data_IF_873541884432
#
_entry.id   IF_873541884432
#
_cell.length_a   1.000
_cell.length_b   1.000
_cell.length_c   1.000
_cell.angle_alpha   90.00
_cell.angle_beta   90.00
_cell.angle_gamma   90.00
#
_symmetry.space_group_name_H-M   'P 1'
#
loop_
_entity.id
_entity.type
_entity.pdbx_description
1 polymer ?
#
# COMPACT_ATOMS: atom_id res chain seq x y z
N UNK A 1 -78.46 -22.76 -7.96
CA UNK A 1 -77.30 -22.95 -7.79
C UNK A 1 -76.93 -21.90 -7.89
N UNK A 2 -76.90 -20.61 -6.57
CA UNK A 2 -76.07 -19.46 -6.77
C UNK A 2 -75.00 -19.38 -5.94
N UNK A 3 -73.69 -18.56 -7.24
CA UNK A 3 -72.44 -18.21 -6.66
C UNK A 3 -72.06 -17.01 -6.55
N UNK A 4 -71.47 -16.66 -5.17
CA UNK A 4 -71.82 -15.39 -4.37
C UNK A 4 -70.50 -15.05 -4.70
N UNK A 5 -69.72 -13.88 -5.16
CA UNK A 5 -68.65 -13.60 -5.78
C UNK A 5 -68.44 -12.36 -4.41
N UNK A 6 -67.74 -12.89 -3.65
CA UNK A 6 -67.11 -11.23 -2.55
C UNK A 6 -66.43 -10.69 -2.96
N UNK A 7 -66.13 -8.78 -2.60
CA UNK A 7 -65.17 -8.03 -3.25
C UNK A 7 -63.80 -8.22 -2.29
N UNK A 8 -62.97 -8.14 -2.98
CA UNK A 8 -62.05 -7.84 -2.43
C UNK A 8 -61.27 -6.28 -2.11
N UNK A 9 -61.57 -5.90 -0.69
CA UNK A 9 -61.13 -4.68 -0.05
C UNK A 9 -59.56 -5.00 -0.01
N UNK A 10 -58.89 -3.55 -1.47
CA UNK A 10 -57.90 -3.45 -1.25
C UNK A 10 -57.32 -1.92 -0.24
N UNK A 11 -56.39 -2.72 0.61
CA UNK A 11 -56.51 -2.10 2.18
C UNK A 11 -54.82 -1.24 1.08
N UNK A 12 -54.77 -0.04 0.66
CA UNK A 12 -53.69 0.82 0.74
C UNK A 12 -53.14 0.94 2.26
N UNK A 13 -51.76 0.16 2.17
CA UNK A 13 -50.64 0.14 2.77
C UNK A 13 -49.58 1.20 2.99
N UNK A 14 -49.70 2.69 3.47
CA UNK A 14 -48.64 3.56 3.27
C UNK A 14 -47.42 3.00 3.55
N UNK A 15 -46.81 2.60 3.09
CA UNK A 15 -45.36 2.14 3.39
C UNK A 15 -44.37 3.61 4.07
N UNK A 16 -43.91 3.51 5.35
CA UNK A 16 -43.58 4.41 6.03
C UNK A 16 -42.11 4.38 5.42
N UNK A 17 -41.01 4.83 4.55
CA UNK A 17 -40.07 4.97 4.36
C UNK A 17 -39.01 5.09 5.45
N UNK A 18 -38.86 4.20 6.41
CA UNK A 18 -37.76 4.75 7.68
C UNK A 18 -36.43 4.83 7.24
N UNK A 19 -35.40 5.98 7.28
CA UNK A 19 -34.25 5.98 6.68
C UNK A 19 -33.14 4.88 7.56
N UNK A 20 -32.96 3.46 6.69
CA UNK A 20 -31.94 2.88 7.46
C UNK A 20 -30.86 3.29 6.91
N UNK A 21 -30.21 4.33 8.33
CA UNK A 21 -28.85 4.54 7.93
C UNK A 21 -27.80 3.47 7.74
N UNK A 22 -27.43 2.52 6.44
CA UNK A 22 -26.74 1.98 6.42
C UNK A 22 -25.48 2.52 7.02
N UNK A 23 -24.88 2.14 8.07
CA UNK A 23 -23.93 2.32 8.71
C UNK A 23 -22.51 1.17 8.01
N UNK A 24 -21.93 1.59 6.93
CA UNK A 24 -20.96 1.21 6.23
C UNK A 24 -19.64 0.09 7.06
N UNK A 25 -20.13 -1.23 7.68
CA UNK A 25 -19.54 -1.69 8.44
C UNK A 25 -18.11 -1.34 7.55
N UNK A 26 -17.12 -1.57 8.63
CA UNK A 26 -15.84 -1.00 8.34
C UNK A 26 -15.02 -2.17 7.52
N UNK A 27 -14.77 -1.95 6.24
CA UNK A 27 -14.13 -2.68 5.58
C UNK A 27 -12.86 -3.53 6.70
N UNK A 28 -12.82 -4.86 6.48
CA UNK A 28 -11.69 -5.27 7.42
C UNK A 28 -10.52 -4.95 6.84
N UNK A 29 -9.61 -4.12 7.84
CA UNK A 29 -8.41 -3.34 8.20
C UNK A 29 -7.76 -4.65 7.28
N UNK A 30 -6.86 -3.57 6.15
CA UNK A 30 -5.85 -4.74 5.73
C UNK A 30 -5.01 -5.42 7.00
N UNK A 31 -4.46 -6.82 6.46
CA UNK A 31 -4.02 -7.69 7.73
C UNK A 31 -2.84 -7.25 7.62
N UNK A 32 -1.78 -7.01 8.70
CA UNK A 32 -0.61 -5.98 9.16
C UNK A 32 0.33 -7.03 8.72
N UNK A 33 0.13 -8.39 8.29
CA UNK A 33 0.84 -9.19 8.18
C UNK A 33 1.51 -9.44 6.42
N UNK A 34 2.13 -9.06 5.54
CA UNK A 34 2.37 -9.09 4.40
C UNK A 34 2.26 -10.15 3.12
N UNK A 35 2.14 -10.95 4.35
CA UNK A 35 2.01 -12.52 3.83
C UNK A 35 0.32 -13.00 3.49
N UNK A 36 -0.06 -12.77 4.13
CA UNK A 36 -1.87 -12.53 3.97
C UNK A 36 -2.56 -12.41 3.01
N UNK A 37 -3.21 -12.50 1.61
CA UNK A 37 -2.88 -12.51 0.37
C UNK A 37 -4.89 -13.51 -0.13
N UNK A 38 -5.62 -12.72 -0.75
CA UNK A 38 -6.93 -13.42 -1.46
C UNK A 38 -5.86 -14.39 -2.26
N UNK A 39 -6.23 -15.52 -2.43
CA UNK A 39 -6.09 -16.92 -3.08
C UNK A 39 -7.24 -17.31 -4.24
N UNK A 40 -7.36 -16.83 -5.54
CA UNK A 40 -8.04 -17.19 -6.53
C UNK A 40 -8.20 -18.75 -6.89
N UNK A 41 -9.18 -19.20 -6.82
CA UNK A 41 -9.53 -20.98 -7.67
C UNK A 41 -9.76 -20.26 -8.96
N UNK A 42 -9.05 -20.97 -10.13
CA UNK A 42 -9.08 -20.61 -11.26
C UNK A 42 -10.54 -21.05 -11.95
N UNK A 43 -10.99 -22.37 -11.67
CA UNK A 43 -12.37 -22.92 -12.15
C UNK A 43 -13.49 -22.50 -11.95
N UNK A 44 -13.49 -22.07 -10.43
CA UNK A 44 -14.74 -22.01 -10.11
C UNK A 44 -15.15 -20.21 -9.58
N UNK A 45 -13.59 -19.70 -9.29
CA UNK A 45 -13.95 -18.12 -8.80
C UNK A 45 -13.67 -18.08 -7.19
N UNK A 46 -13.61 -19.28 -6.55
CA UNK A 46 -14.11 -19.55 -5.06
C UNK A 46 -12.30 -18.52 -4.85
N UNK A 47 -12.67 -18.11 -3.33
CA UNK A 47 -11.14 -16.93 -3.02
C UNK A 47 -11.09 -17.41 -1.47
N UNK A 48 -9.70 -17.78 -1.16
CA UNK A 48 -9.51 -18.03 0.27
C UNK A 48 -8.31 -17.14 0.69
N UNK A 49 -8.22 -16.30 1.96
CA UNK A 49 -7.34 -15.79 2.67
C UNK A 49 -6.74 -16.12 3.51
N UNK A 50 -5.30 -16.44 2.90
CA UNK A 50 -4.20 -17.34 3.80
C UNK A 50 -2.84 -16.73 3.39
N UNK A 51 -2.12 -17.19 3.96
CA UNK A 51 -0.38 -16.90 4.38
C UNK A 51 0.31 -18.59 3.30
N UNK A 52 0.91 -18.37 2.60
CA UNK A 52 2.18 -19.25 1.81
C UNK A 52 2.74 -19.74 2.74
N UNK A 53 3.20 -21.49 3.27
CA UNK A 53 3.70 -21.45 4.18
C UNK A 53 5.11 -22.45 3.95
N UNK A 54 4.26 -23.29 2.35
CA UNK A 54 5.55 -24.47 1.50
C UNK A 54 5.10 -23.77 0.24
N UNK A 55 6.07 -24.11 -0.54
CA UNK A 55 5.63 -24.09 -2.06
C UNK A 55 6.62 -25.31 -2.22
N UNK A 56 6.21 -26.25 -3.49
CA UNK A 56 7.01 -26.83 -3.97
C UNK A 56 6.68 -27.62 -6.09
N UNK A 57 6.92 -27.93 -6.20
CA UNK A 57 6.97 -28.06 -8.11
C UNK A 57 5.14 -27.87 -8.52
N UNK A 58 4.49 -28.64 -7.58
CA UNK A 58 2.73 -28.83 -7.40
C UNK A 58 1.81 -28.38 -7.10
N UNK A 59 2.36 -27.77 -5.99
CA UNK A 59 1.16 -27.58 -5.20
C UNK A 59 1.90 -26.36 -4.05
N UNK A 60 1.15 -25.46 -3.39
CA UNK A 60 1.74 -24.54 -2.21
C UNK A 60 0.57 -25.23 -1.02
N UNK A 61 1.13 -24.79 0.00
CA UNK A 61 0.80 -24.80 1.47
C UNK A 61 0.15 -23.65 1.75
N UNK A 62 -1.05 -23.37 2.07
CA UNK A 62 -1.56 -22.08 3.18
C UNK A 62 -2.23 -22.50 4.33
N UNK A 63 -1.84 -21.52 4.69
CA UNK A 63 -2.20 -21.27 6.39
C UNK A 63 -3.46 -20.01 6.36
N UNK A 64 -4.71 -20.26 6.49
CA UNK A 64 -6.05 -19.68 6.53
C UNK A 64 -5.82 -18.57 7.87
N UNK A 65 -6.81 -17.17 7.69
CA UNK A 65 -7.04 -16.71 8.88
C UNK A 65 -7.43 -17.58 9.81
N UNK A 66 -8.40 -18.48 10.21
CA UNK A 66 -8.51 -19.49 11.08
C UNK A 66 -7.62 -20.75 11.26
N UNK A 67 -6.33 -20.15 11.07
CA UNK A 67 -5.43 -21.59 11.12
C UNK A 67 -5.62 -22.62 10.86
N UNK A 68 -6.54 -22.90 10.22
CA UNK A 68 -6.44 -23.86 9.08
C UNK A 68 -5.62 -24.24 7.78
N UNK A 69 -3.92 -25.39 8.05
CA UNK A 69 -3.46 -25.75 6.79
C UNK A 69 -4.51 -26.41 5.94
N UNK A 70 -4.40 -25.28 4.16
CA UNK A 70 -4.38 -26.06 3.18
C UNK A 70 -3.90 -26.62 2.12
N UNK A 71 -4.02 -27.35 1.40
CA UNK A 71 -2.49 -27.40 0.13
C UNK A 71 -3.66 -27.30 -0.73
N UNK A 72 -2.92 -26.74 -1.92
CA UNK A 72 -3.60 -26.31 -3.52
C UNK A 72 -2.60 -26.73 -4.33
N UNK A 73 -3.11 -27.66 -5.78
CA UNK A 73 -2.50 -27.58 -6.72
C UNK A 73 -2.10 -26.20 -7.21
N UNK A 74 -1.32 -25.97 -8.02
CA UNK A 74 -1.17 -24.60 -8.66
C UNK A 74 -1.88 -24.56 -9.41
N UNK A 75 -1.68 -25.47 -10.44
CA UNK A 75 -2.29 -25.96 -11.70
C UNK A 75 -4.33 -25.21 -11.23
N UNK A 76 -4.72 -25.24 -10.02
CA UNK A 76 -5.76 -24.65 -9.74
C UNK A 76 -6.20 -22.89 -9.03
N UNK A 77 -4.64 -22.52 -9.25
CA UNK A 77 -4.67 -21.13 -8.62
C UNK A 77 -4.74 -20.31 -10.20
N UNK A 78 -5.13 -19.21 -9.86
CA UNK A 78 -5.34 -18.01 -10.56
C UNK A 78 -4.00 -17.78 -11.55
N UNK A 79 -3.97 -17.16 -13.05
CA UNK A 79 -2.00 -16.84 -13.20
C UNK A 79 -1.42 -16.31 -12.52
N UNK A 80 -2.41 -14.86 -11.99
CA UNK A 80 -1.88 -13.73 -11.12
C UNK A 80 -1.20 -14.47 -9.90
N UNK A 81 -2.24 -15.49 -8.95
CA UNK A 81 -1.46 -16.27 -7.92
C UNK A 81 -0.43 -16.77 -7.98
N UNK A 82 -0.24 -17.70 -9.25
CA UNK A 82 0.82 -18.51 -9.87
C UNK A 82 2.15 -17.55 -10.34
N UNK A 83 2.19 -16.40 -10.78
CA UNK A 83 3.01 -15.22 -11.03
C UNK A 83 3.68 -14.61 -9.53
N UNK A 84 2.50 -14.66 -8.60
CA UNK A 84 3.22 -14.34 -7.39
C UNK A 84 3.79 -15.36 -6.49
N UNK A 85 3.50 -16.27 -6.63
CA UNK A 85 4.55 -17.54 -6.17
C UNK A 85 5.96 -17.26 -6.24
N UNK A 86 5.80 -17.40 -7.80
CA UNK A 86 7.18 -17.61 -8.27
C UNK A 86 8.10 -16.05 -7.92
N UNK A 87 8.11 -15.28 -8.16
CA UNK A 87 7.87 -13.78 -7.32
C UNK A 87 8.50 -14.06 -6.17
N UNK A 88 7.76 -14.61 -4.80
CA UNK A 88 7.62 -14.34 -3.40
C UNK A 88 8.27 -15.69 -2.84
N UNK A 89 9.01 -16.96 -3.58
CA UNK A 89 9.21 -18.46 -3.64
C UNK A 89 10.38 -17.96 -2.62
N UNK A 90 11.27 -17.22 -2.26
CA UNK A 90 12.68 -17.27 -1.69
C UNK A 90 11.80 -16.68 -0.02
N UNK A 91 10.78 -16.32 0.05
CA UNK A 91 10.19 -16.27 1.31
C UNK A 91 8.95 -17.02 2.19
N UNK A 92 8.96 -18.00 0.97
CA UNK A 92 7.54 -18.78 1.70
C UNK A 92 8.04 -19.80 2.59
N UNK A 93 7.14 -19.47 3.54
CA UNK A 93 7.85 -20.39 4.97
C UNK A 93 8.50 -19.87 6.11
N UNK A 94 9.02 -18.70 5.48
CA UNK A 94 9.97 -18.14 6.54
C UNK A 94 8.87 -16.89 7.31
N UNK A 95 9.53 -16.54 8.73
CA UNK A 95 8.85 -16.10 9.73
C UNK A 95 8.19 -14.17 8.42
N UNK A 96 7.15 -13.70 8.89
CA UNK A 96 6.66 -12.97 8.58
C UNK A 96 7.18 -11.49 8.60
N UNK A 97 8.39 -11.08 9.32
CA UNK A 97 9.43 -10.17 9.54
C UNK A 97 10.36 -10.13 7.91
N UNK A 98 10.80 -11.09 7.32
CA UNK A 98 11.49 -11.23 6.10
C UNK A 98 10.45 -10.96 5.09
N UNK A 99 9.34 -11.12 5.38
CA UNK A 99 8.53 -10.69 3.84
C UNK A 99 8.35 -8.97 3.83
N UNK A 100 8.56 -8.37 4.75
CA UNK A 100 8.14 -6.54 4.50
C UNK A 100 9.37 -6.35 3.72
N UNK A 101 11.27 -7.69 3.81
CA UNK A 101 11.77 -6.78 3.20
C UNK A 101 12.18 -7.48 2.13
N UNK A 102 11.19 -7.84 0.89
CA UNK A 102 10.71 -8.28 0.12
C UNK A 102 10.79 -7.07 -0.65
N UNK A 103 11.01 -6.73 -2.30
CA UNK A 103 10.53 -5.73 -2.73
C UNK A 103 9.31 -6.07 -3.39
N UNK A 104 8.06 -4.90 -3.73
CA UNK A 104 6.68 -5.33 -4.12
C UNK A 104 6.73 -5.38 -5.78
N UNK A 105 8.24 -4.39 -6.18
CA UNK A 105 7.90 -4.12 -7.39
C UNK A 105 9.05 -3.28 -7.94
N UNK A 106 9.57 -2.60 -9.06
CA UNK A 106 10.45 -2.16 -9.56
C UNK A 106 10.87 -0.86 -8.80
N UNK A 107 9.68 0.01 -8.18
CA UNK A 107 10.17 1.11 -7.21
C UNK A 107 10.93 0.56 -6.21
N UNK A 108 10.60 -0.41 -5.34
CA UNK A 108 11.08 -0.75 -4.28
C UNK A 108 12.73 -1.44 -4.45
N UNK A 109 12.71 -2.20 -5.90
CA UNK A 109 13.96 -3.35 -6.28
C UNK A 109 15.16 -1.60 -6.06
N UNK A 110 14.39 -0.65 -7.67
CA UNK A 110 15.59 0.18 -7.38
C UNK A 110 16.18 0.93 -6.03
N UNK A 111 15.17 1.31 -5.28
CA UNK A 111 15.40 1.84 -3.98
C UNK A 111 16.19 1.16 -2.83
N UNK A 112 16.15 -0.10 -2.83
CA UNK A 112 16.70 -0.97 -1.99
C UNK A 112 18.24 -0.58 -1.63
N UNK A 113 18.44 -0.94 -0.60
CA UNK A 113 19.80 -0.23 0.23
C UNK A 113 20.10 1.14 -0.41
N UNK A 114 19.36 1.59 -1.11
CA UNK A 114 20.15 3.12 -1.42
C UNK A 114 19.36 4.38 -0.48
N UNK A 115 18.73 3.98 0.15
CA UNK A 115 17.78 4.55 1.27
C UNK A 115 18.33 4.82 2.54
N UNK A 116 18.13 6.08 3.27
CA UNK A 116 18.28 6.37 4.87
C UNK A 116 17.37 6.74 5.83
N UNK A 117 17.99 6.19 7.14
CA UNK A 117 16.41 6.94 7.85
C UNK A 117 16.74 7.65 9.05
N UNK A 118 16.40 8.56 9.32
CA UNK A 118 17.08 9.27 10.63
C UNK A 118 16.68 8.77 11.66
N UNK A 119 18.53 8.04 12.59
CA UNK A 119 18.11 7.27 13.65
C UNK A 119 19.09 8.39 14.42
N UNK A 120 18.68 8.26 15.93
CA UNK A 120 19.37 9.65 16.90
C UNK A 120 20.16 10.75 16.89
N UNK A 121 19.28 11.27 15.76
CA UNK A 121 19.57 12.72 15.02
C UNK A 121 20.64 12.38 13.60
N UNK A 122 20.92 10.96 13.26
CA UNK A 122 21.96 10.75 11.54
C UNK A 122 21.31 9.91 10.87
N UNK A 123 21.33 10.05 9.45
CA UNK A 123 20.92 9.30 8.71
C UNK A 123 21.76 8.15 8.41
N UNK A 124 21.32 7.10 8.87
CA UNK A 124 21.95 5.87 8.69
C UNK A 124 21.23 5.04 7.69
N UNK A 125 22.43 4.32 6.74
CA UNK A 125 21.74 3.20 5.62
C UNK A 125 20.88 2.34 5.90
N UNK A 126 19.31 2.57 5.74
CA UNK A 126 18.16 1.60 6.00
C UNK A 126 17.29 2.04 5.27
N UNK A 127 16.43 0.44 4.64
CA UNK A 127 15.25 0.89 3.99
C UNK A 127 13.59 1.01 5.18
N UNK A 128 13.26 1.63 4.61
CA UNK A 128 11.15 1.89 4.86
C UNK A 128 10.56 0.41 4.12
N UNK A 129 9.72 0.46 4.27
CA UNK A 129 9.01 -0.69 3.49
C UNK A 129 9.47 -0.62 2.38
N UNK A 130 9.66 -2.26 2.01
CA UNK A 130 9.92 -2.36 0.32
C UNK A 130 8.71 -2.97 -0.01
N UNK A 131 7.41 -3.58 0.61
CA UNK A 131 6.66 -4.34 0.35
C UNK A 131 4.93 -3.53 0.34
N UNK A 132 4.75 -2.20 0.07
CA UNK A 132 3.90 -1.49 -0.12
C UNK A 132 3.08 -1.62 -2.18
N UNK A 133 1.99 -1.63 -1.71
CA UNK A 133 1.51 -1.67 -3.21
C UNK A 133 1.55 -0.28 -4.07
N UNK A 134 1.89 1.01 -3.17
CA UNK A 134 1.48 2.41 -3.58
C UNK A 134 2.96 2.95 -2.70
N UNK A 135 4.03 4.05 -3.59
CA UNK A 135 4.68 4.89 -3.34
C UNK A 135 3.95 6.67 -3.04
N UNK A 136 4.71 7.30 -2.57
CA UNK A 136 4.76 8.66 -2.37
C UNK A 136 6.20 9.03 -2.41
N UNK A 137 6.40 9.50 -4.10
CA UNK A 137 7.93 10.09 -4.35
C UNK A 137 7.89 11.84 -3.46
N UNK A 138 8.27 11.86 -2.65
CA UNK A 138 8.43 13.22 -2.14
C UNK A 138 9.58 14.41 -2.38
N UNK A 139 9.38 14.62 -3.06
CA UNK A 139 10.91 15.54 -3.93
C UNK A 139 10.57 17.17 -3.15
N UNK A 140 11.82 17.36 -1.93
CA UNK A 140 11.91 18.53 -1.42
C UNK A 140 13.58 18.73 -1.05
N UNK A 141 13.84 19.79 -0.62
CA UNK A 141 15.24 20.31 -0.38
C UNK A 141 15.16 21.53 1.20
N UNK A 142 16.49 21.25 1.65
CA UNK A 142 16.30 22.22 3.20
C UNK A 142 16.54 23.76 2.59
N UNK A 143 17.19 24.10 1.06
CA UNK A 143 17.46 25.61 1.08
C UNK A 143 16.17 26.02 -0.07
N UNK A 144 14.75 25.18 0.03
CA UNK A 144 13.52 25.74 -0.72
C UNK A 144 12.92 25.98 0.73
N UNK A 145 12.60 27.32 0.52
CA UNK A 145 11.93 27.95 1.70
C UNK A 145 10.30 27.60 1.76
N UNK A 146 9.37 27.18 0.69
CA UNK A 146 8.06 26.59 0.70
C UNK A 146 8.32 24.92 1.40
N UNK A 147 9.36 24.52 0.96
CA UNK A 147 9.54 23.02 1.80
C UNK A 147 9.67 22.94 3.22
N UNK A 148 10.65 23.76 3.57
CA UNK A 148 10.85 24.53 4.56
C UNK A 148 9.64 24.25 5.52
N UNK A 149 8.43 25.27 5.25
CA UNK A 149 7.35 25.74 5.63
C UNK A 149 6.28 24.61 6.02
N UNK A 150 6.45 23.30 4.79
CA UNK A 150 5.79 22.12 4.97
C UNK A 150 6.15 20.82 5.37
N UNK A 151 6.95 21.21 5.62
CA UNK A 151 7.89 20.14 6.22
C UNK A 151 7.48 19.23 7.62
N UNK A 152 6.79 20.25 8.48
CA UNK A 152 6.40 19.91 9.65
C UNK A 152 4.88 19.40 9.59
N UNK A 153 4.21 19.98 8.43
CA UNK A 153 3.10 19.15 7.92
C UNK A 153 2.82 18.25 7.37
N UNK A 154 3.86 18.32 6.50
CA UNK A 154 4.45 16.54 5.85
C UNK A 154 4.17 15.61 6.86
N UNK A 155 5.29 15.59 8.21
CA UNK A 155 5.55 14.76 9.29
C UNK A 155 4.68 14.65 9.89
N UNK A 156 3.60 15.53 10.33
CA UNK A 156 2.35 15.43 10.99
C UNK A 156 1.48 13.98 10.16
N UNK A 157 1.06 14.23 8.85
CA UNK A 157 0.21 14.16 7.71
C UNK A 157 1.19 12.20 7.66
N UNK A 158 2.45 11.71 7.53
CA UNK A 158 2.78 10.59 7.62
C UNK A 158 2.42 9.86 9.12
N UNK A 159 2.94 10.60 10.01
CA UNK A 159 3.09 10.31 11.17
C UNK A 159 0.92 9.58 11.53
N UNK A 160 -0.07 10.14 10.69
CA UNK A 160 -1.83 9.90 10.85
C UNK A 160 -1.59 9.11 9.83
N UNK A 161 -1.45 9.09 8.34
CA UNK A 161 -1.80 8.59 7.62
C UNK A 161 -1.07 7.58 6.86
N UNK A 162 0.37 7.65 7.48
CA UNK A 162 1.09 6.31 6.15
C UNK A 162 2.11 5.46 7.34
N UNK A 163 2.03 5.77 8.30
CA UNK A 163 2.96 5.28 9.19
C UNK A 163 2.93 3.53 9.70
N UNK A 164 1.09 3.71 10.01
CA UNK A 164 1.26 2.27 10.11
C UNK A 164 -0.04 1.93 9.10
N UNK A 165 -0.04 2.53 7.61
CA UNK A 165 -0.36 2.01 6.55
C UNK A 165 0.38 0.95 5.74
N UNK A 166 0.15 -0.39 6.26
CA UNK A 166 1.08 -1.50 5.41
C UNK A 166 1.21 -1.10 3.58
N UNK A 167 0.10 -0.17 3.17
CA UNK A 167 -0.01 -0.28 1.43
C UNK A 167 0.90 0.65 0.64
N UNK A 168 0.85 1.92 1.71
CA UNK A 168 1.72 3.23 1.43
C UNK A 168 3.03 3.20 2.18
N UNK A 169 3.82 3.64 1.52
CA UNK A 169 5.18 4.28 1.52
C UNK A 169 5.66 5.33 1.25
N UNK A 170 6.94 6.57 2.02
CA UNK A 170 6.88 7.87 1.70
C UNK A 170 8.46 7.53 1.29
N UNK A 171 8.69 7.44 -0.10
CA UNK A 171 10.27 8.47 -0.25
C UNK A 171 10.73 9.32 -0.61
N UNK A 172 11.39 10.37 0.34
CA UNK A 172 11.70 11.84 0.00
C UNK A 172 13.18 11.50 -0.62
N UNK A 173 12.46 12.28 -2.11
CA UNK A 173 13.59 12.44 -2.96
C UNK A 173 14.51 13.75 -2.74
N UNK A 174 15.80 13.78 -2.02
CA UNK A 174 16.22 14.77 -1.36
C UNK A 174 17.19 15.74 -2.74
N UNK A 175 16.70 16.96 -2.77
CA UNK A 175 17.78 17.66 -3.63
C UNK A 175 18.46 18.37 -3.08
N UNK A 176 18.96 18.33 -1.93
CA UNK A 176 19.69 18.48 -0.99
C UNK A 176 21.35 18.42 -1.62
N UNK A 177 22.19 19.06 -1.86
CA UNK A 177 24.00 18.66 -2.41
C UNK A 177 24.85 17.99 -1.76
N UNK A 178 24.33 17.61 -0.64
CA UNK A 178 25.46 16.74 -0.08
C UNK A 178 24.58 15.93 1.83
N UNK A 179 24.89 14.97 2.12
CA UNK A 179 24.36 14.26 3.06
C UNK A 179 24.18 15.20 4.37
N UNK A 180 25.65 16.08 4.63
CA UNK A 180 25.21 16.66 6.30
C UNK A 180 23.93 17.64 5.73
N UNK A 181 23.74 18.01 4.42
CA UNK A 181 22.96 19.62 4.25
C UNK A 181 21.11 18.28 4.95
N UNK A 182 21.25 17.64 4.09
CA UNK A 182 19.85 16.46 4.33
C UNK A 182 19.71 15.62 5.86
N UNK A 183 20.91 15.36 5.94
CA UNK A 183 20.83 15.04 7.65
C UNK A 183 20.68 16.13 8.80
N UNK A 184 20.76 17.55 8.32
CA UNK A 184 20.34 18.66 9.57
C UNK A 184 18.91 18.90 9.32
N UNK A 185 18.70 18.74 8.29
CA UNK A 185 16.89 18.86 7.93
C UNK A 185 15.85 18.25 8.47
N UNK A 186 16.63 16.71 8.14
CA UNK A 186 16.25 15.42 8.46
C UNK A 186 15.83 15.79 10.16
N UNK A 187 16.60 16.08 10.73
CA UNK A 187 17.21 16.10 12.24
C UNK A 187 15.88 17.32 12.72
N UNK A 188 16.48 18.39 11.89
CA UNK A 188 15.28 19.45 12.51
C UNK A 188 14.01 19.40 13.18
N UNK A 189 13.72 18.61 11.84
CA UNK A 189 12.08 17.91 11.87
C UNK A 189 11.87 16.76 11.77
N UNK A 190 12.46 15.86 12.33
CA UNK A 190 12.09 14.51 12.90
C UNK A 190 11.55 14.29 11.83
N UNK A 191 12.22 13.67 10.85
CA UNK A 191 11.63 13.08 9.59
C UNK A 191 11.69 11.66 9.78
N UNK A 192 10.49 10.96 9.65
CA UNK A 192 10.35 9.60 9.60
C UNK A 192 10.40 8.80 8.76
N UNK A 193 10.07 9.16 7.35
CA UNK A 193 10.59 8.19 6.01
C UNK A 193 12.08 8.79 5.73
N UNK A 194 11.89 7.14 4.55
CA UNK A 194 13.33 7.13 4.14
C UNK A 194 13.67 8.33 3.36
N UNK A 195 14.79 8.41 2.83
CA UNK A 195 15.62 9.51 2.55
C UNK A 195 16.13 9.02 1.19
N UNK A 196 16.24 9.62 0.06
CA UNK A 196 16.96 9.03 -0.65
C UNK A 196 17.63 10.44 -1.57
N UNK A 197 18.94 10.35 -1.25
CA UNK A 197 19.46 11.55 -1.90
C UNK A 197 19.83 12.01 -3.20
N UNK A 198 20.18 13.46 -3.45
CA UNK A 198 20.31 13.63 -4.60
C UNK A 198 21.37 12.39 -5.70
N UNK A 199 22.36 12.52 -5.15
CA UNK A 199 23.11 11.47 -6.29
C UNK A 199 22.80 9.76 -6.52
N UNK A 200 22.01 9.35 -5.31
CA UNK A 200 21.33 8.21 -5.24
C UNK A 200 20.01 7.95 -5.73
N UNK A 201 19.35 9.21 -6.47
CA UNK A 201 17.67 9.36 -7.06
C UNK A 201 18.39 8.17 -8.38
N UNK A 202 17.25 7.41 -8.36
CA UNK A 202 16.70 6.21 -9.14
C UNK A 202 15.91 6.89 -10.23
N UNK A 203 16.61 5.94 -11.14
CA UNK A 203 15.90 6.40 -12.76
C UNK A 203 14.47 6.79 -12.99
N UNK A 204 13.57 5.64 -12.48
CA UNK A 204 11.96 6.02 -11.93
C UNK A 204 11.80 7.16 -11.24
N UNK A 205 12.93 7.98 -9.77
CA UNK A 205 12.98 8.98 -9.81
C UNK A 205 12.78 10.09 -10.81
N UNK A 206 14.28 10.21 -11.13
CA UNK A 206 14.32 11.09 -12.08
C UNK A 206 13.52 11.17 -13.42
N UNK A 207 12.75 10.07 -13.70
CA UNK A 207 11.88 10.04 -14.89
C UNK A 207 10.42 10.94 -15.01
N UNK A 208 10.33 10.82 -13.39
CA UNK A 208 8.57 11.34 -12.71
C UNK A 208 9.09 12.63 -12.09
N UNK A 209 10.48 13.05 -11.85
CA UNK A 209 10.97 14.61 -11.34
C UNK A 209 9.47 15.65 -11.83
N UNK A 210 9.39 16.21 -10.80
CA UNK A 210 8.56 17.38 -11.02
C UNK A 210 9.76 18.44 -11.52
N UNK A 211 8.46 19.70 -12.08
CA UNK A 211 9.35 21.31 -12.35
C UNK A 211 9.35 22.08 -11.28
N UNK A 212 8.68 21.97 -10.29
CA UNK A 212 9.06 22.39 -8.99
C UNK A 212 8.92 21.69 -7.48
N UNK A 213 9.46 22.03 -6.41
CA UNK A 213 9.29 21.57 -5.11
C UNK A 213 9.09 22.63 -4.09
N UNK A 214 7.80 22.07 -2.87
CA UNK A 214 8.01 20.84 -3.10
C UNK A 214 6.48 20.46 -3.32
N UNK A 215 7.06 18.84 -4.07
CA UNK A 215 5.52 18.17 -4.55
C UNK A 215 5.72 16.44 -4.48
N UNK A 216 4.56 16.11 -4.19
CA UNK A 216 4.67 14.87 -3.47
C UNK A 216 3.35 13.61 -4.91
N UNK A 217 4.29 13.17 -5.57
CA UNK A 217 3.94 12.02 -6.46
C UNK A 217 3.65 10.38 -6.24
N UNK A 218 2.67 10.03 -6.20
CA UNK A 218 1.56 9.10 -5.97
C UNK A 218 1.98 8.08 -7.01
N UNK A 219 2.66 6.91 -6.85
CA UNK A 219 3.20 6.13 -8.02
C UNK A 219 2.92 4.40 -7.66
N UNK A 220 2.34 3.68 -8.28
CA UNK A 220 1.86 2.22 -8.30
C UNK A 220 3.62 1.60 -7.67
N UNK A 221 3.70 0.70 -7.51
CA UNK A 221 4.91 -0.55 -7.17
C UNK A 221 5.46 -0.46 -8.71
N UNK A 222 5.21 -0.29 -9.90
CA UNK A 222 5.50 -0.36 -11.08
C UNK A 222 6.28 0.84 -11.43
N UNK A 223 6.27 1.81 -10.77
CA UNK A 223 6.44 3.39 -10.81
C UNK A 223 5.53 4.17 -11.69
N UNK A 224 4.13 3.26 -12.07
CA UNK A 224 3.39 4.44 -13.07
C UNK A 224 2.71 5.54 -12.16
N UNK A 225 2.51 6.84 -12.64
CA UNK A 225 1.99 8.05 -11.70
C UNK A 225 0.65 8.14 -11.55
N UNK A 226 0.09 8.53 -10.28
CA UNK A 226 -1.57 8.27 -9.81
C UNK A 226 -1.65 9.16 -9.99
N UNK A 227 -1.15 10.14 -9.50
CA UNK A 227 -1.60 11.60 -8.53
C UNK A 227 -0.43 12.14 -8.10
N UNK A 228 -0.66 13.86 -8.22
CA UNK A 228 0.63 14.72 -7.58
C UNK A 228 -0.12 15.65 -7.09
N UNK A 229 0.50 15.50 -5.64
CA UNK A 229 -0.26 16.97 -4.67
C UNK A 229 0.73 17.49 -4.32
N UNK A 230 0.59 18.51 -3.58
CA UNK A 230 1.22 18.75 -1.69
C UNK A 230 0.46 18.10 -0.67
N UNK A 231 -0.61 17.68 -0.25
CA UNK A 231 -1.32 17.11 0.31
C UNK A 231 -1.29 15.63 0.70
N UNK A 232 -0.48 14.96 1.55
CA UNK A 232 0.03 13.56 1.96
C UNK A 232 -1.29 12.84 1.52
N UNK A 233 -2.38 13.00 2.82
CA UNK A 233 -3.88 12.84 3.43
C UNK A 233 -4.26 12.44 1.54
N UNK A 234 -4.49 13.28 0.88
CA UNK A 234 -4.77 13.35 -0.11
C UNK A 234 -4.18 11.92 -1.11
N UNK A 235 -3.20 12.10 -1.58
CA UNK A 235 -2.28 10.85 -1.93
C UNK A 235 -2.95 9.56 -1.46
N UNK A 236 -2.73 9.52 0.02
CA UNK A 236 -3.10 8.11 0.30
C UNK A 236 -4.30 7.31 0.32
N UNK A 237 -5.33 8.58 0.44
CA UNK A 237 -6.48 8.33 -0.05
C UNK A 237 -6.79 7.67 -1.40
N UNK A 238 -5.91 8.49 -2.65
CA UNK A 238 -5.80 8.19 -3.89
C UNK A 238 -5.28 6.37 -4.09
N UNK A 239 -4.50 6.18 -2.90
CA UNK A 239 -3.57 4.61 -3.31
C UNK A 239 -5.16 3.64 -2.65
N UNK A 240 -6.01 4.04 -1.73
CA UNK A 240 -6.87 3.18 -1.36
C UNK A 240 -8.07 3.22 -2.39
N UNK A 241 -8.17 4.38 -3.47
CA UNK A 241 -9.34 4.36 -4.62
C UNK A 241 -8.64 3.24 -5.52
N UNK A 242 -7.94 3.45 -5.96
CA UNK A 242 -7.35 2.52 -7.01
C UNK A 242 -7.28 0.61 -6.96
N UNK A 243 -7.22 0.72 -5.46
CA UNK A 243 -7.50 -1.19 -5.43
C UNK A 243 -8.67 -1.23 -5.82
N UNK A 244 -9.64 -0.37 -5.74
CA UNK A 244 -11.59 -0.71 -6.03
C UNK A 244 -11.24 -0.77 -7.71
N UNK A 245 -10.55 -0.61 -8.38
CA UNK A 245 -10.99 -0.41 -9.89
C UNK A 245 -10.34 -1.41 -10.62
N UNK A 246 -9.53 -2.41 -9.62
CA UNK A 246 -9.11 -3.22 -10.22
C UNK A 246 -9.97 -4.67 -10.39
#
# INVERSE_FOLDING_TARGET
MRMKFSPWRILLVSAFVAGSSFCFADAPGASEDPSLRIWTNKSTGSTVEARPIALNMKTVKLVTTAKKPITIPLEKLSEEDRAWLEEHKEVIGKPVAEWSSVPSGPVAEEMKGKTYMLENGKLEKKDGKLNPGHFILYFSASWCGPCCRNAPHSVEAYNKAVKDNPDVEVIMCNLDQNLEAAQKWAAANNMPWPILLRQDLTELAKKVAPRGIPTMILVDKDGKPIQSSQDMEQLVKAAGSSRSSR
#
